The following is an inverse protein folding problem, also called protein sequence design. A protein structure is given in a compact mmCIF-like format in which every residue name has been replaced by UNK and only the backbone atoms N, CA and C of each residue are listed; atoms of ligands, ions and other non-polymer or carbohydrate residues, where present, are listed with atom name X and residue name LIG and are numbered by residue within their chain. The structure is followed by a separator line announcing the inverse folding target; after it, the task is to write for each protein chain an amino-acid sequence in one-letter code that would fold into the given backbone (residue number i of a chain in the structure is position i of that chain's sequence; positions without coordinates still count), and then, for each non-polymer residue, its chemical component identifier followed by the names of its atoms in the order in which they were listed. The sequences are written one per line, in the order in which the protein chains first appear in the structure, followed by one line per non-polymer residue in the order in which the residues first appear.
data_IF_512841426881
#
_entry.id   IF_512841426881
#
_cell.length_a   1.000
_cell.length_b   1.000
_cell.length_c   1.000
_cell.angle_alpha   90.00
_cell.angle_beta   90.00
_cell.angle_gamma   90.00
#
_symmetry.space_group_name_H-M   'P 1'
#
loop_
_entity.id
_entity.type
_entity.pdbx_description
1 polymer ?
#
# COMPACT_ATOMS: atom_id res chain seq x y z
N UNK A 1 -6.05 -3.71 8.68
CA UNK A 1 -5.50 -2.06 8.46
C UNK A 1 -4.39 -2.23 9.87
N UNK A 2 -5.43 -2.88 10.94
CA UNK A 2 -4.77 -2.81 12.46
C UNK A 2 -3.11 -3.38 12.48
N UNK A 3 -3.24 -4.90 11.87
CA UNK A 3 -2.24 -5.93 11.73
C UNK A 3 -1.11 -5.02 10.67
N UNK A 4 -1.29 -4.79 9.40
CA UNK A 4 -0.36 -4.11 8.92
C UNK A 4 0.87 -2.59 9.42
N UNK A 5 -0.44 -2.14 10.23
CA UNK A 5 0.17 -0.43 11.13
C UNK A 5 0.95 -1.22 11.99
N UNK A 6 0.58 -2.17 12.53
CA UNK A 6 1.97 -2.78 14.36
C UNK A 6 2.74 -3.53 13.86
N UNK A 7 2.63 -4.35 12.55
CA UNK A 7 3.97 -4.65 11.71
C UNK A 7 5.38 -3.65 11.83
N UNK A 8 4.83 -2.57 11.83
CA UNK A 8 5.94 -1.31 11.66
C UNK A 8 6.97 -1.49 12.99
N UNK A 9 6.40 -2.13 14.20
CA UNK A 9 6.61 -2.46 15.37
C UNK A 9 7.52 -3.66 15.88
N UNK A 10 7.61 -4.33 14.99
CA UNK A 10 7.89 -5.46 14.91
C UNK A 10 9.58 -5.94 15.31
N UNK A 11 10.05 -4.91 14.74
CA UNK A 11 11.54 -5.30 14.50
C UNK A 11 11.95 -4.84 15.94
N UNK A 12 11.26 -3.48 16.27
CA UNK A 12 12.08 -2.71 17.59
C UNK A 12 11.43 -3.70 18.89
N UNK A 13 10.61 -4.40 18.51
CA UNK A 13 10.01 -5.43 19.72
C UNK A 13 11.05 -6.70 19.71
N UNK A 14 11.36 -6.82 18.33
CA UNK A 14 12.18 -8.49 18.43
C UNK A 14 13.45 -7.96 19.22
N UNK A 15 14.20 -7.04 18.74
CA UNK A 15 15.26 -6.52 19.29
C UNK A 15 15.68 -6.59 20.93
N UNK A 16 14.32 -6.99 21.29
CA UNK A 16 14.37 -7.07 22.87
C UNK A 16 13.99 -8.51 23.86
N UNK A 17 13.90 -9.84 22.69
CA UNK A 17 13.56 -10.79 22.88
C UNK A 17 14.16 -11.75 22.48
N UNK A 18 14.34 -13.11 23.60
CA UNK A 18 15.30 -13.65 23.09
C UNK A 18 14.76 -14.50 22.01
N UNK A 19 15.74 -15.53 20.94
CA UNK A 19 15.42 -16.37 19.67
C UNK A 19 14.26 -16.90 19.61
N UNK A 20 13.79 -17.76 21.35
CA UNK A 20 12.88 -18.77 21.20
C UNK A 20 11.57 -17.72 21.42
N UNK A 21 11.61 -16.81 22.09
CA UNK A 21 10.57 -15.68 21.95
C UNK A 21 9.88 -14.59 20.49
N UNK A 22 11.10 -14.23 20.00
CA UNK A 22 11.29 -14.07 18.68
C UNK A 22 10.11 -14.65 17.81
N UNK A 23 10.53 -16.07 17.84
CA UNK A 23 10.20 -17.36 16.92
C UNK A 23 8.70 -17.34 17.28
N UNK A 24 8.29 -17.22 18.62
CA UNK A 24 6.85 -17.22 18.95
C UNK A 24 5.99 -16.04 18.44
N UNK A 25 6.64 -15.22 19.01
CA UNK A 25 5.91 -13.61 18.73
C UNK A 25 5.62 -14.07 17.03
N UNK A 26 6.58 -13.63 16.50
CA UNK A 26 6.35 -13.61 14.52
C UNK A 26 5.51 -15.17 14.14
N UNK A 27 5.19 -16.21 14.64
CA UNK A 27 4.14 -17.31 14.23
C UNK A 27 2.92 -16.92 14.85
N UNK A 28 2.56 -16.25 16.24
CA UNK A 28 1.48 -15.88 16.68
C UNK A 28 0.78 -14.29 16.09
N UNK A 29 1.94 -13.57 15.59
CA UNK A 29 1.55 -12.61 14.65
C UNK A 29 1.09 -12.67 13.73
N UNK A 30 1.37 -13.84 12.66
CA UNK A 30 1.68 -14.32 11.38
C UNK A 30 0.25 -15.13 11.60
N UNK A 31 -0.17 -16.25 12.40
CA UNK A 31 -1.78 -16.46 12.67
C UNK A 31 -2.33 -15.85 12.64
N UNK A 32 -2.39 -14.88 13.46
CA UNK A 32 -3.47 -14.06 13.95
C UNK A 32 -3.90 -12.71 12.54
N UNK A 33 -3.03 -12.73 11.66
CA UNK A 33 -3.10 -12.14 10.60
C UNK A 33 -3.74 -12.79 9.74
N UNK A 34 -3.74 -14.38 9.70
CA UNK A 34 -3.92 -15.18 8.72
C UNK A 34 -5.77 -15.20 9.34
N UNK A 35 -6.16 -15.41 11.15
CA UNK A 35 -6.93 -15.35 11.32
C UNK A 35 -8.17 -14.79 10.92
N UNK A 36 -6.99 -13.16 11.24
CA UNK A 36 -8.11 -11.72 11.05
C UNK A 36 -8.77 -11.85 9.52
N UNK A 37 -7.87 -12.56 8.47
CA UNK A 37 -7.94 -12.40 6.85
C UNK A 37 -9.14 -13.72 6.85
N UNK A 38 -8.83 -14.93 6.89
CA UNK A 38 -10.33 -15.66 6.98
C UNK A 38 -10.74 -15.52 7.47
N UNK A 39 -11.50 -14.65 9.04
CA UNK A 39 -12.24 -14.84 9.51
C UNK A 39 -13.04 -13.57 8.80
N UNK A 40 -12.81 -12.49 7.64
CA UNK A 40 -13.15 -11.29 7.25
C UNK A 40 -14.27 -12.32 5.63
N UNK A 41 -14.08 -13.03 5.60
CA UNK A 41 -14.59 -13.65 4.29
C UNK A 41 -14.66 -13.54 3.30
N UNK A 42 -12.99 -13.30 2.94
CA UNK A 42 -12.31 -12.48 1.68
C UNK A 42 -11.39 -13.76 1.23
N UNK A 43 -12.12 -13.74 -0.08
CA UNK A 43 -12.04 -15.21 -1.20
C UNK A 43 -10.67 -15.17 -1.30
N UNK A 44 -10.13 -16.29 -2.09
CA UNK A 44 -8.61 -16.12 -2.74
C UNK A 44 -8.14 -15.03 -3.12
N UNK A 45 -6.80 -14.85 -2.92
CA UNK A 45 -6.00 -13.47 -3.43
C UNK A 45 -5.43 -13.53 -4.25
N UNK A 46 -5.91 -13.17 -5.66
CA UNK A 46 -5.31 -12.92 -6.78
C UNK A 46 -4.34 -12.26 -7.01
N UNK A 47 -3.18 -12.90 -6.88
CA UNK A 47 -2.25 -11.98 -6.80
C UNK A 47 -1.98 -11.67 -8.40
N UNK A 48 -1.56 -12.27 -9.37
CA UNK A 48 -1.47 -12.34 -10.63
C UNK A 48 -2.64 -11.03 -11.15
N UNK A 49 -3.58 -10.85 -11.08
CA UNK A 49 -4.58 -9.91 -11.18
C UNK A 49 -4.83 -9.02 -10.72
N UNK A 50 -4.35 -8.57 -9.15
CA UNK A 50 -3.71 -7.74 -8.42
C UNK A 50 -2.87 -6.92 -9.20
N UNK A 51 -1.65 -7.08 -9.30
CA UNK A 51 -0.66 -6.62 -10.19
C UNK A 51 -0.99 -6.36 -11.75
N UNK A 52 -1.73 -6.63 -11.95
CA UNK A 52 -2.21 -6.25 -13.72
C UNK A 52 -3.60 -5.03 -14.33
N UNK A 53 -4.35 -4.95 -12.79
CA UNK A 53 -5.26 -3.94 -12.48
C UNK A 53 -5.27 -2.67 -11.94
N UNK A 54 -4.00 -2.71 -10.94
CA UNK A 54 -3.83 -1.45 -10.31
C UNK A 54 -2.33 -0.98 -10.94
N UNK A 55 -1.84 0.60 -10.70
CA UNK A 55 -1.25 1.39 -11.27
C UNK A 55 -0.49 1.70 -10.08
N UNK A 56 0.86 1.79 -10.52
CA UNK A 56 2.27 2.48 -9.44
C UNK A 56 2.08 3.77 -8.68
N UNK A 57 1.27 5.16 -10.23
CA UNK A 57 0.70 6.13 -10.23
C UNK A 57 -0.47 6.29 -10.11
N UNK A 58 -0.34 6.86 -8.74
CA UNK A 58 -1.77 7.52 -8.37
C UNK A 58 -2.29 8.44 -9.46
N UNK A 59 -3.45 8.32 -9.03
CA UNK A 59 -4.42 9.11 -10.50
C UNK A 59 -5.33 9.96 -9.22
N UNK A 60 -4.91 11.54 -8.22
CA UNK A 60 -5.98 11.73 -7.54
C UNK A 60 -6.67 12.56 -8.45
N UNK A 61 -8.02 12.84 -7.96
CA UNK A 61 -9.08 13.69 -8.51
C UNK A 61 -8.83 14.90 -9.26
N UNK A 62 -8.87 15.37 -9.43
CA UNK A 62 -8.50 16.82 -10.66
C UNK A 62 -8.67 17.66 -9.71
N UNK A 63 -7.16 18.35 -9.26
CA UNK A 63 -7.43 19.17 -8.04
C UNK A 63 -7.52 20.07 -9.47
N UNK A 64 -8.05 21.59 -8.90
CA UNK A 64 -8.39 22.75 -9.71
C UNK A 64 -6.90 23.09 -10.78
N UNK A 65 -6.07 22.66 -10.24
CA UNK A 65 -4.61 23.17 -10.74
C UNK A 65 -4.02 21.90 -10.81
N UNK A 66 -4.62 20.92 -11.89
CA UNK A 66 -4.28 19.67 -12.89
C UNK A 66 -2.88 20.51 -13.43
N UNK A 67 -1.19 19.87 -13.04
CA UNK A 67 -0.11 20.13 -14.07
C UNK A 67 0.14 20.48 -14.96
N UNK A 68 -0.03 21.93 -15.49
CA UNK A 68 0.70 22.14 -17.45
C UNK A 68 1.68 21.78 -17.39
N UNK A 69 2.68 21.17 -17.34
CA UNK A 69 3.71 20.76 -17.85
C UNK A 69 4.58 21.75 -19.40
N UNK A 70 5.41 22.26 -18.97
CA UNK A 70 6.14 22.61 -20.29
C UNK A 70 6.52 21.54 -21.32
N UNK A 71 6.57 22.07 -22.61
CA UNK A 71 7.00 21.24 -23.76
C UNK A 71 8.32 20.71 -23.04
N UNK A 72 8.89 20.97 -22.90
CA UNK A 72 10.77 20.81 -22.51
C UNK A 72 10.76 19.63 -20.90
N UNK A 73 9.47 19.59 -20.35
CA UNK A 73 9.48 18.62 -19.29
C UNK A 73 10.47 16.99 -19.69
N UNK A 74 10.41 16.97 -18.92
CA UNK A 74 11.16 15.40 -18.78
C UNK A 74 10.42 14.46 -17.94
N UNK A 75 10.02 13.04 -18.75
CA UNK A 75 10.37 12.49 -20.04
C UNK A 75 9.48 13.04 -20.86
N UNK A 76 8.24 13.28 -21.14
CA UNK A 76 7.78 14.37 -21.64
C UNK A 76 6.79 14.88 -21.22
N UNK A 77 5.90 16.42 -21.22
CA UNK A 77 5.37 17.00 -21.02
C UNK A 77 3.83 16.06 -20.64
N UNK A 78 3.56 14.70 -21.57
CA UNK A 78 2.71 14.39 -21.92
C UNK A 78 2.60 12.95 -20.77
N UNK A 79 3.89 12.63 -20.37
CA UNK A 79 3.99 11.48 -19.52
C UNK A 79 3.17 11.56 -18.49
N UNK A 80 2.69 10.34 -17.87
CA UNK A 80 2.45 10.46 -16.47
C UNK A 80 3.36 10.33 -15.61
N UNK A 81 4.50 10.48 -16.12
CA UNK A 81 5.42 10.92 -14.70
C UNK A 81 5.66 12.06 -14.80
N UNK A 82 5.59 13.07 -16.34
CA UNK A 82 5.81 14.72 -15.85
C UNK A 82 4.32 15.38 -14.58
N UNK A 83 3.24 14.48 -15.00
CA UNK A 83 1.68 14.50 -14.22
C UNK A 83 2.30 14.61 -12.75
N UNK A 84 2.40 13.10 -12.43
CA UNK A 84 2.85 12.66 -11.35
C UNK A 84 4.22 11.79 -10.81
N UNK A 85 5.09 12.92 -10.81
CA UNK A 85 6.64 12.53 -11.03
C UNK A 85 7.29 11.77 -9.55
N UNK A 86 6.07 11.81 -8.50
CA UNK A 86 6.44 10.81 -7.63
C UNK A 86 5.59 10.14 -6.96
N UNK A 87 4.89 9.15 -7.09
CA UNK A 87 3.64 8.32 -6.59
C UNK A 87 3.57 8.44 -5.29
N UNK A 88 4.56 9.19 -4.09
CA UNK A 88 4.12 8.92 -2.93
C UNK A 88 3.79 10.84 -2.28
N UNK A 89 4.15 11.36 -2.99
CA UNK A 89 3.69 12.65 -2.37
C UNK A 89 2.41 13.24 -2.74
N UNK A 90 1.52 13.04 -3.98
CA UNK A 90 -0.06 12.94 -3.36
C UNK A 90 -0.68 11.91 -2.71
N UNK A 91 -0.20 11.27 -2.53
CA UNK A 91 -0.42 10.04 -1.30
C UNK A 91 -0.30 10.98 -0.19
N UNK A 92 0.57 11.37 0.52
CA UNK A 92 1.55 11.70 1.70
C UNK A 92 0.27 13.18 1.78
N UNK A 93 0.19 14.00 0.59
CA UNK A 93 -0.71 15.45 1.20
C UNK A 93 -2.12 15.24 1.07
N UNK A 94 -2.48 14.09 0.82
CA UNK A 94 -3.90 13.80 1.07
C UNK A 94 -3.75 13.60 2.51
N UNK A 95 -3.38 12.77 2.71
CA UNK A 95 -3.15 11.79 4.19
C UNK A 95 -3.15 12.45 5.07
N UNK A 96 -2.30 13.61 4.81
CA UNK A 96 -1.71 14.12 6.39
C UNK A 96 -3.15 15.32 6.47
N UNK A 97 -3.74 15.67 6.11
CA UNK A 97 -4.92 16.59 6.36
C UNK A 97 -6.16 15.33 6.51
N UNK A 98 -6.04 14.13 6.48
CA UNK A 98 -7.08 13.62 6.48
C UNK A 98 -7.66 13.20 7.58
N UNK A 99 -8.83 13.52 8.21
CA UNK A 99 -9.10 13.28 9.37
C UNK A 99 -9.27 12.13 9.92
N UNK A 100 -9.70 10.98 9.25
CA UNK A 100 -9.25 9.56 9.65
C UNK A 100 -7.76 9.17 9.97
N UNK A 101 -7.32 8.78 11.26
CA UNK A 101 -6.34 8.82 11.53
C UNK A 101 -5.40 7.00 11.38
N UNK A 102 -6.53 6.44 10.92
CA UNK A 102 -5.74 4.78 10.69
C UNK A 102 -5.42 5.25 9.09
N UNK A 103 -5.99 6.25 8.38
CA UNK A 103 -4.95 5.87 6.82
C UNK A 103 -3.67 6.63 7.03
N UNK A 104 -3.42 7.65 7.73
CA UNK A 104 -2.24 8.13 8.17
C UNK A 104 -0.96 7.31 8.72
N UNK A 105 -1.28 6.51 9.86
CA UNK A 105 -0.59 5.34 10.24
C UNK A 105 -0.85 3.86 8.93
N UNK A 106 -1.67 3.95 8.24
CA UNK A 106 -1.75 3.14 7.21
C UNK A 106 -0.14 3.73 5.84
N UNK A 107 -0.79 4.65 5.66
CA UNK A 107 0.29 5.12 4.50
C UNK A 107 1.82 5.32 4.90
N UNK A 108 1.61 5.64 5.85
CA UNK A 108 3.22 5.58 6.96
C UNK A 108 3.97 4.30 6.58
N UNK A 109 3.05 3.25 7.15
CA UNK A 109 3.73 1.62 7.03
C UNK A 109 3.87 1.61 5.83
N UNK A 110 2.57 1.63 5.07
CA UNK A 110 2.88 1.39 3.72
C UNK A 110 4.52 1.83 3.03
N UNK A 111 4.96 2.94 3.10
CA UNK A 111 6.04 3.55 2.42
C UNK A 111 7.51 3.62 3.43
N UNK A 112 6.96 3.18 4.37
CA UNK A 112 8.44 2.32 5.57
C UNK A 112 8.20 0.49 4.54
N UNK A 113 7.60 -0.19 4.22
CA UNK A 113 8.18 -1.21 3.40
C UNK A 113 8.35 -0.92 2.22
N UNK A 114 7.91 0.10 1.81
CA UNK A 114 8.43 0.17 0.05
C UNK A 114 10.15 0.74 0.59
N UNK A 115 10.47 1.70 1.10
CA UNK A 115 11.66 1.69 1.62
C UNK A 115 12.28 0.41 1.94
N UNK A 116 12.06 -0.11 2.46
CA UNK A 116 12.56 -1.61 2.54
C UNK A 116 12.63 -2.80 1.46
N UNK A 117 11.59 -3.16 1.07
CA UNK A 117 11.49 -3.75 -0.20
C UNK A 117 11.13 -3.20 -1.32
N UNK A 118 10.81 -2.14 -1.63
CA UNK A 118 10.57 -1.51 -2.75
C UNK A 118 11.72 -1.83 -4.05
N UNK A 119 12.54 -2.13 -4.25
CA UNK A 119 13.47 -2.81 -4.50
C UNK A 119 13.73 -4.11 -5.03
N UNK A 120 12.62 -4.91 -4.28
CA UNK A 120 12.26 -6.44 -5.19
C UNK A 120 11.84 -6.54 -6.25
N UNK A 121 12.55 -6.97 -7.07
CA UNK A 121 11.88 -7.79 -8.56
C UNK A 121 11.00 -8.73 -8.41
N UNK A 122 9.97 -8.83 -9.32
CA UNK A 122 9.53 -9.86 -9.46
C UNK A 122 9.83 -11.29 -9.50
N UNK A 123 9.23 -12.45 -8.87
CA UNK A 123 10.10 -13.76 -8.47
C UNK A 123 10.69 -13.73 -7.02
N UNK A 124 11.12 -12.73 -6.20
CA UNK A 124 11.67 -12.74 -4.86
C UNK A 124 11.10 -13.93 -3.79
N UNK A 125 9.60 -13.50 -4.22
CA UNK A 125 9.33 -14.10 -3.19
C UNK A 125 8.41 -15.62 -3.65
N UNK A 126 8.93 -15.95 -4.80
CA UNK A 126 8.11 -17.62 -5.32
C UNK A 126 8.73 -18.27 -4.70
N UNK A 127 9.23 -18.78 -3.73
CA UNK A 127 9.67 -19.54 -2.89
C UNK A 127 8.65 -19.19 -1.52
N UNK A 128 7.90 -18.99 -1.46
CA UNK A 128 7.03 -18.64 0.10
C UNK A 128 6.31 -19.84 -0.04
N UNK A 129 6.15 -20.27 -0.81
CA UNK A 129 4.58 -21.52 -0.82
C UNK A 129 3.26 -20.30 -1.25
N UNK A 130 3.14 -19.09 -1.66
CA UNK A 130 2.10 -18.74 -1.58
C UNK A 130 1.81 -18.82 -3.12
N UNK A 131 0.53 -19.04 -3.39
CA UNK A 131 0.53 -19.20 -4.99
C UNK A 131 0.31 -17.64 -5.68
N UNK A 132 0.82 -17.66 -6.57
CA UNK A 132 1.11 -16.29 -7.39
C UNK A 132 2.21 -15.72 -6.82
N UNK A 133 2.98 -15.77 -5.99
CA UNK A 133 4.28 -15.05 -5.08
C UNK A 133 4.82 -14.59 -6.27
N UNK A 134 5.38 -15.36 -7.61
CA UNK A 134 6.22 -15.16 -8.48
C UNK A 134 5.71 -13.54 -8.87
N UNK A 135 4.71 -13.36 -9.05
CA UNK A 135 3.99 -12.03 -9.11
C UNK A 135 4.56 -10.88 -8.28
N UNK A 136 4.85 -11.43 -7.25
CA UNK A 136 4.98 -10.09 -6.03
C UNK A 136 6.45 -9.54 -6.45
N UNK A 137 5.79 -7.85 -6.58
CA UNK A 137 7.64 -7.36 -6.45
C UNK A 137 6.99 -6.04 -5.17
N UNK A 138 8.54 -4.84 -5.49
CA UNK A 138 8.34 -4.35 -4.27
C UNK A 138 7.64 -2.77 -4.83
N UNK A 139 7.20 -3.11 -6.07
CA UNK A 139 5.85 -1.90 -6.10
C UNK A 139 4.32 -1.68 -4.87
N UNK A 140 3.89 -3.34 -4.37
CA UNK A 140 3.36 -3.27 -3.90
C UNK A 140 2.52 -2.71 -2.84
N UNK A 141 3.72 -2.02 -2.06
CA UNK A 141 2.88 -0.72 -1.08
C UNK A 141 2.57 0.46 -1.69
N UNK A 142 3.36 0.80 -2.69
CA UNK A 142 2.59 1.69 -3.56
C UNK A 142 1.26 1.35 -4.02
N UNK A 143 1.07 0.47 -4.72
CA UNK A 143 -0.15 0.10 -5.12
C UNK A 143 -1.20 -0.03 -4.22
N UNK A 144 -0.94 -0.57 -3.11
CA UNK A 144 -1.99 -0.90 -1.92
C UNK A 144 -2.19 0.42 -1.31
N UNK A 145 -1.28 1.74 -0.80
CA UNK A 145 -1.20 2.92 -1.24
C UNK A 145 -2.15 4.09 -1.44
N UNK A 146 -2.35 3.57 -2.89
CA UNK A 146 -3.14 4.37 -4.19
C UNK A 146 -4.41 3.44 -3.78
N UNK A 147 -4.64 2.34 -3.44
CA UNK A 147 -6.40 1.82 -3.40
C UNK A 147 -6.95 1.96 -2.08
N UNK A 148 -6.42 2.24 -0.82
CA UNK A 148 -6.11 2.78 0.13
C UNK A 148 -6.79 4.24 0.22
N UNK A 149 -5.97 5.15 -0.44
CA UNK A 149 -6.20 6.48 -0.37
C UNK A 149 -7.81 6.98 -1.41
N UNK A 150 -8.11 6.03 -2.51
CA UNK A 150 -8.72 5.68 -3.22
C UNK A 150 -10.46 5.35 -2.80
N UNK A 151 -9.98 4.94 -1.30
CA UNK A 151 -11.33 4.09 -0.98
C UNK A 151 -11.77 4.98 0.00
N UNK A 152 -10.84 5.14 0.81
CA UNK A 152 -10.94 6.52 2.19
C UNK A 152 -11.17 8.41 1.73
N UNK A 153 -10.96 8.38 0.08
CA UNK A 153 -11.22 9.76 -0.41
C UNK A 153 -9.91 10.75 -0.29
N UNK A 154 -9.73 10.85 -1.54
CA UNK A 154 -8.66 11.65 -1.84
C UNK A 154 -9.37 13.57 -1.21
N UNK A 155 -9.61 13.45 -0.10
CA UNK A 155 -10.00 15.14 0.67
C UNK A 155 -9.43 15.89 0.59
N UNK A 156 -8.06 15.60 0.22
CA UNK A 156 -7.47 17.65 0.02
C UNK A 156 -7.97 18.11 -1.03
N UNK A 157 -8.58 16.72 -2.06
CA UNK A 157 -8.10 16.92 -3.55
C UNK A 157 -10.42 17.18 -3.76
N UNK A 158 -10.84 17.07 -2.95
CA UNK A 158 -12.23 17.79 -2.52
C UNK A 158 -12.75 16.47 -2.85
N UNK A 159 -12.48 15.76 -2.56
CA UNK A 159 -13.66 14.34 -2.18
C UNK A 159 -14.02 14.20 -0.41
N UNK A 160 -15.57 13.43 -0.71
CA UNK A 160 -15.76 13.02 0.81
C UNK A 160 -15.11 12.00 1.52
N UNK A 161 -15.03 12.34 2.61
CA UNK A 161 -14.83 11.19 3.54
C UNK A 161 -15.46 10.35 3.35
N UNK A 162 -14.57 9.14 2.89
CA UNK A 162 -15.50 8.03 3.23
C UNK A 162 -14.79 7.02 4.39
N UNK A 163 -15.27 5.87 4.47
CA UNK A 163 -14.77 4.54 5.54
C UNK A 163 -14.19 2.96 5.24
N UNK A 164 -13.32 2.74 5.90
CA UNK A 164 -13.40 1.18 5.44
C UNK A 164 -14.44 0.04 5.87
N UNK A 165 -13.98 -0.93 5.19
CA UNK A 165 -15.09 -1.71 4.72
C UNK A 165 -14.67 -3.18 4.91
N UNK A 166 -15.37 -4.34 4.80
CA UNK A 166 -14.65 -5.55 4.71
C UNK A 166 -14.68 -6.08 3.35
N UNK A 167 -15.59 -4.70 2.52
CA UNK A 167 -15.22 -5.31 0.98
C UNK A 167 -13.99 -5.43 0.47
N UNK A 168 -13.59 -6.50 -0.38
CA UNK A 168 -11.72 -6.23 -1.17
C UNK A 168 -12.04 -4.96 -1.83
N UNK A 169 -11.14 -4.45 -2.16
CA UNK A 169 -10.17 -3.66 -2.99
C UNK A 169 -10.17 -4.16 -4.13
N UNK A 170 -10.20 -5.20 -4.77
CA UNK A 170 -9.33 -5.78 -5.94
C UNK A 170 -10.26 -7.14 -6.21
N UNK A 171 -11.29 -6.88 -7.21
CA UNK A 171 -12.11 -7.64 -8.03
C UNK A 171 -13.86 -7.22 -7.77
N UNK A 172 -14.37 -6.51 -8.55
CA UNK A 172 -15.84 -6.35 -9.35
C UNK A 172 -15.56 -7.31 -10.19
#
# INVERSE_FOLDING_TARGET
LHLVTSSLFLPAVLAYLTPRAQVICLRTYFSSSLTWWVATGLARFDIPAFFSSTSTLPTPPRSSTAANPNPDTLPSATSPHAITPNPWLPIIQTTIVHPNDHLCKLQRTLAHFERVYGGRAPGYFKDSGLEGAEYLDGSLFVRAATLTADRLGWMREGQEKKSFSFEGFYAK
#
